data_IF_719103850903
#
_entry.id   IF_719103850903
#
_cell.length_a   1.000
_cell.length_b   1.000
_cell.length_c   1.000
_cell.angle_alpha   90.00
_cell.angle_beta   90.00
_cell.angle_gamma   90.00
#
_symmetry.space_group_name_H-M   'P 1'
#
loop_
_entity.id
_entity.type
_entity.pdbx_description
1 polymer ?
#
# COMPACT_ATOMS: atom_id res chain seq x y z
N UNK A 1 31.32 0.93 -53.00
CA UNK A 1 30.11 -0.29 -53.68
C UNK A 1 30.90 0.51 -55.32
N UNK A 2 31.47 -0.14 -56.20
CA UNK A 2 31.99 0.21 -57.92
C UNK A 2 31.22 -0.06 -58.01
N UNK A 3 30.59 0.68 -58.80
CA UNK A 3 30.03 0.63 -60.18
C UNK A 3 31.39 0.23 -61.41
N UNK A 4 30.70 -1.15 -61.03
CA UNK A 4 31.22 -1.48 -62.25
C UNK A 4 29.47 -1.79 -63.58
N UNK A 5 29.83 -0.86 -64.51
CA UNK A 5 28.86 -0.52 -65.53
C UNK A 5 28.59 -2.16 -65.88
N UNK A 6 27.53 -1.78 -66.47
CA UNK A 6 26.48 -3.62 -66.80
C UNK A 6 27.87 -4.24 -67.76
N UNK A 7 28.25 -3.50 -68.64
CA UNK A 7 28.62 -4.01 -69.46
C UNK A 7 30.13 -4.76 -69.03
N UNK A 8 31.33 -4.10 -68.09
CA UNK A 8 32.47 -5.12 -67.71
C UNK A 8 31.98 -6.12 -66.95
N UNK A 9 30.56 -6.42 -65.95
CA UNK A 9 29.85 -7.21 -65.42
C UNK A 9 29.87 -8.64 -66.15
N UNK A 10 29.03 -8.19 -67.18
CA UNK A 10 28.80 -9.37 -68.39
C UNK A 10 29.96 -9.72 -69.06
N UNK A 11 31.24 -8.55 -69.28
CA UNK A 11 32.91 -9.16 -69.77
C UNK A 11 33.47 -10.11 -68.87
N UNK A 12 33.64 -9.88 -67.56
CA UNK A 12 34.19 -10.20 -66.30
C UNK A 12 33.49 -11.62 -65.82
N UNK A 13 32.32 -12.06 -65.90
CA UNK A 13 31.79 -12.92 -64.77
C UNK A 13 30.89 -13.83 -66.19
N UNK A 14 30.60 -15.02 -65.80
CA UNK A 14 30.06 -16.04 -66.47
C UNK A 14 28.11 -16.07 -66.14
N UNK A 15 27.46 -16.59 -67.25
CA UNK A 15 26.10 -16.51 -67.01
C UNK A 15 25.71 -17.04 -65.62
N UNK A 16 26.09 -17.90 -65.24
CA UNK A 16 25.73 -19.09 -64.27
C UNK A 16 25.72 -17.52 -62.37
N UNK A 17 27.13 -17.10 -63.02
CA UNK A 17 27.72 -16.03 -61.68
C UNK A 17 26.59 -14.99 -61.75
N UNK A 18 26.54 -14.49 -62.60
CA UNK A 18 25.66 -13.52 -63.25
C UNK A 18 24.35 -13.00 -62.56
N UNK A 19 23.79 -14.56 -62.38
CA UNK A 19 22.28 -15.01 -62.29
C UNK A 19 22.54 -15.55 -60.82
N UNK A 20 23.47 -15.79 -60.00
CA UNK A 20 23.71 -16.22 -58.39
C UNK A 20 23.88 -14.75 -58.11
N UNK A 21 24.23 -13.47 -58.94
CA UNK A 21 24.62 -12.08 -58.02
C UNK A 21 22.93 -11.69 -58.27
N UNK A 22 22.14 -11.75 -59.51
CA UNK A 22 21.21 -11.70 -59.14
C UNK A 22 20.00 -11.93 -58.58
N UNK A 23 20.19 -12.92 -57.98
CA UNK A 23 19.58 -13.78 -56.83
C UNK A 23 20.08 -12.99 -55.49
N UNK A 24 21.12 -12.56 -55.42
CA UNK A 24 21.77 -12.62 -54.25
C UNK A 24 21.00 -10.87 -54.01
N UNK A 25 21.43 -9.81 -54.99
CA UNK A 25 20.33 -8.79 -54.74
C UNK A 25 19.38 -8.35 -54.60
N UNK A 26 18.71 -9.26 -55.51
CA UNK A 26 16.95 -9.18 -55.35
C UNK A 26 17.22 -9.91 -53.98
N UNK A 27 17.25 -10.53 -52.65
CA UNK A 27 17.15 -10.91 -51.88
C UNK A 27 18.02 -9.87 -50.95
N UNK A 28 18.67 -9.10 -50.95
CA UNK A 28 19.42 -8.09 -50.62
C UNK A 28 17.96 -6.85 -50.18
N UNK A 29 17.41 -6.55 -51.59
CA UNK A 29 16.62 -5.60 -51.75
C UNK A 29 15.49 -6.04 -50.86
N UNK A 30 14.76 -7.36 -50.94
CA UNK A 30 13.59 -7.57 -50.10
C UNK A 30 14.37 -7.47 -48.61
N UNK A 31 15.24 -8.03 -47.96
CA UNK A 31 15.80 -7.57 -46.91
C UNK A 31 15.79 -6.33 -46.40
N UNK A 32 16.37 -5.10 -46.85
CA UNK A 32 16.33 -3.94 -46.62
C UNK A 32 14.85 -3.60 -46.92
N UNK A 33 13.95 -3.85 -47.15
CA UNK A 33 12.02 -3.52 -47.41
C UNK A 33 12.01 -3.94 -46.27
N UNK A 34 11.88 -5.53 -45.49
CA UNK A 34 11.38 -6.25 -44.41
C UNK A 34 12.22 -4.95 -43.05
N UNK A 35 13.85 -4.66 -43.28
CA UNK A 35 13.89 -4.04 -42.57
C UNK A 35 13.89 -2.48 -42.36
N UNK A 36 13.12 -1.53 -43.44
CA UNK A 36 12.54 -0.42 -43.36
C UNK A 36 11.12 -0.62 -43.13
N UNK A 37 10.31 -1.75 -42.99
CA UNK A 37 9.03 -1.93 -42.70
C UNK A 37 8.92 -2.14 -40.85
N UNK A 38 10.28 -2.99 -40.72
CA UNK A 38 10.57 -3.25 -39.03
C UNK A 38 10.35 -2.14 -38.75
N UNK A 39 12.17 -0.84 -39.12
CA UNK A 39 11.89 0.40 -38.51
C UNK A 39 11.24 1.54 -38.37
N UNK A 40 10.41 1.39 -39.39
CA UNK A 40 9.02 2.37 -39.70
C UNK A 40 8.06 2.34 -38.72
N UNK A 41 7.45 0.73 -38.76
CA UNK A 41 6.53 0.20 -38.02
C UNK A 41 6.66 0.48 -36.43
N UNK A 42 7.46 -0.60 -35.56
CA UNK A 42 7.56 -1.21 -34.73
C UNK A 42 8.21 0.51 -33.48
N UNK A 43 9.40 0.48 -34.65
CA UNK A 43 10.40 1.57 -33.48
C UNK A 43 9.62 3.41 -33.62
N UNK A 44 8.99 3.57 -34.75
CA UNK A 44 8.17 4.71 -34.50
C UNK A 44 7.01 4.55 -33.41
N UNK A 45 6.33 3.50 -33.75
CA UNK A 45 5.33 3.00 -32.48
C UNK A 45 5.46 2.93 -31.12
N UNK A 46 6.75 1.81 -30.82
CA UNK A 46 7.63 2.38 -29.56
C UNK A 46 7.53 3.76 -28.52
N UNK A 47 8.16 4.62 -29.96
CA UNK A 47 8.30 5.91 -29.70
C UNK A 47 7.01 6.82 -29.42
N UNK A 48 6.12 6.99 -29.76
CA UNK A 48 4.50 7.14 -29.91
C UNK A 48 3.74 6.21 -28.95
N UNK A 49 4.02 5.62 -28.29
CA UNK A 49 3.90 4.75 -26.95
C UNK A 49 4.40 5.55 -26.15
N UNK A 50 5.39 5.74 -26.37
CA UNK A 50 6.30 6.13 -24.76
C UNK A 50 6.31 7.39 -24.73
N UNK A 51 5.33 8.14 -25.47
CA UNK A 51 5.22 9.66 -25.59
C UNK A 51 4.31 9.79 -24.98
N UNK A 52 3.18 8.88 -25.02
CA UNK A 52 1.58 8.83 -24.81
C UNK A 52 1.80 8.51 -23.47
N UNK A 53 2.29 7.04 -23.44
CA UNK A 53 2.95 6.81 -21.44
C UNK A 53 3.38 7.97 -20.88
N UNK A 54 4.20 8.82 -21.17
CA UNK A 54 4.61 9.84 -20.64
C UNK A 54 3.36 11.34 -20.17
N UNK A 55 2.47 11.43 -21.31
CA UNK A 55 1.52 12.36 -21.03
C UNK A 55 0.57 11.40 -19.86
N UNK A 56 0.64 10.07 -19.57
CA UNK A 56 -0.76 9.12 -19.13
C UNK A 56 0.22 9.88 -17.48
N UNK A 57 1.27 9.79 -17.33
CA UNK A 57 2.50 9.85 -16.12
C UNK A 57 2.11 11.15 -15.80
N UNK A 58 2.32 12.11 -16.39
CA UNK A 58 1.70 13.70 -15.95
C UNK A 58 0.32 14.08 -15.76
N UNK A 59 -0.67 13.73 -16.07
CA UNK A 59 -1.87 13.45 -15.83
C UNK A 59 -2.20 12.79 -14.48
N UNK A 60 -1.41 11.60 -14.17
CA UNK A 60 -1.63 10.68 -13.08
C UNK A 60 -0.83 11.67 -11.87
N UNK A 61 0.64 12.13 -12.08
CA UNK A 61 1.16 12.96 -11.05
C UNK A 61 0.35 13.91 -10.94
N UNK A 62 -0.59 14.70 -11.59
CA UNK A 62 -1.45 16.06 -11.37
C UNK A 62 -3.00 15.26 -10.28
N UNK A 63 -3.07 13.94 -10.73
CA UNK A 63 -4.81 13.97 -9.69
C UNK A 63 -3.89 13.38 -8.52
N UNK A 64 -2.64 12.72 -8.12
CA UNK A 64 -1.88 12.42 -7.27
C UNK A 64 -2.01 13.67 -6.30
N UNK A 65 -1.43 15.06 -6.94
CA UNK A 65 -1.14 16.23 -6.46
C UNK A 65 -2.66 16.57 -5.53
N UNK A 66 -3.17 16.55 -6.73
CA UNK A 66 -5.06 17.09 -6.30
C UNK A 66 -5.30 16.19 -5.14
N UNK A 67 -5.27 15.09 -5.28
CA UNK A 67 -5.76 14.03 -4.01
C UNK A 67 -4.89 14.35 -2.77
N UNK A 68 -3.65 14.26 -2.77
CA UNK A 68 -3.01 15.18 -1.45
C UNK A 68 -3.43 15.98 -0.93
N UNK A 69 -3.72 17.01 -2.01
CA UNK A 69 -4.32 18.64 -1.58
C UNK A 69 -5.35 18.32 -0.65
N UNK A 70 -6.56 17.66 -1.30
CA UNK A 70 -7.69 17.30 -0.85
C UNK A 70 -7.28 16.72 0.46
N UNK A 71 -6.41 15.25 0.90
CA UNK A 71 -6.09 14.88 2.38
C UNK A 71 -5.50 16.14 3.07
N UNK A 72 -4.57 16.84 2.57
CA UNK A 72 -4.00 17.87 3.54
C UNK A 72 -5.59 19.25 3.72
N UNK A 73 -6.20 19.68 3.31
CA UNK A 73 -7.15 19.96 3.53
C UNK A 73 -7.95 19.53 4.86
N UNK A 74 -8.35 17.98 4.49
CA UNK A 74 -8.90 17.12 4.89
C UNK A 74 -8.14 17.33 6.52
N UNK A 75 -7.04 17.03 6.68
CA UNK A 75 -6.35 16.94 8.03
C UNK A 75 -6.25 18.17 8.31
N UNK A 76 -6.14 19.21 7.71
CA UNK A 76 -5.89 20.60 8.45
C UNK A 76 -7.21 20.94 9.09
N UNK A 77 -8.54 20.77 8.86
CA UNK A 77 -10.11 21.24 9.37
C UNK A 77 -10.19 20.09 10.18
N UNK A 78 -9.81 19.03 10.49
CA UNK A 78 -10.08 18.30 11.48
C UNK A 78 -9.04 17.56 12.19
N UNK A 79 -8.35 18.11 12.95
CA UNK A 79 -7.94 17.75 13.76
C UNK A 79 -8.83 17.81 15.78
N UNK A 80 -10.16 18.59 15.45
CA UNK A 80 -10.95 19.12 16.30
C UNK A 80 -12.22 18.69 16.18
N UNK A 81 -13.10 18.18 14.86
CA UNK A 81 -14.12 17.72 14.61
C UNK A 81 -14.64 15.90 15.14
N UNK A 82 -13.55 15.13 15.11
CA UNK A 82 -13.82 13.72 15.46
C UNK A 82 -13.87 13.89 17.18
N UNK A 83 -14.00 14.66 17.88
CA UNK A 83 -14.41 14.55 19.54
C UNK A 83 -15.46 15.56 19.68
N UNK A 84 -15.76 16.50 18.36
CA UNK A 84 -17.16 17.38 19.27
C UNK A 84 -18.44 17.05 19.05
N UNK A 85 -18.47 15.65 18.57
CA UNK A 85 -20.48 15.39 18.63
C UNK A 85 -20.98 14.89 19.41
N UNK A 86 -20.35 14.41 20.89
CA UNK A 86 -21.08 13.82 22.00
C UNK A 86 -20.30 14.64 23.09
N UNK A 87 -20.13 15.79 23.38
CA UNK A 87 -20.37 15.75 24.88
C UNK A 87 -20.89 17.62 25.02
N UNK A 88 -22.39 17.54 24.94
CA UNK A 88 -23.10 18.72 26.19
C UNK A 88 -22.45 18.46 27.26
N UNK A 89 -21.37 19.63 27.90
CA UNK A 89 -21.84 19.79 29.07
C UNK A 89 -20.60 20.64 29.59
N UNK A 90 -20.89 21.80 29.47
CA UNK A 90 -20.07 23.10 30.55
C UNK A 90 -19.02 23.06 31.38
N UNK A 91 -17.89 22.10 31.69
CA UNK A 91 -16.97 22.62 32.53
C UNK A 91 -15.78 23.12 31.98
N UNK A 92 -15.59 24.25 32.86
CA UNK A 92 -14.10 24.65 32.63
C UNK A 92 -12.44 23.27 32.29
N UNK A 93 -12.37 22.71 31.72
CA UNK A 93 -11.90 21.49 31.52
C UNK A 93 -10.32 21.87 31.68
N UNK A 94 -10.10 21.67 33.13
CA UNK A 94 -8.55 22.14 33.84
C UNK A 94 -7.81 20.69 33.08
N UNK A 95 -6.83 21.53 32.03
CA UNK A 95 -6.18 20.21 31.63
C UNK A 95 -5.41 18.94 31.47
N UNK A 96 -5.25 19.13 32.97
CA UNK A 96 -4.80 18.63 34.11
C UNK A 96 -5.86 17.21 34.45
N UNK A 97 -6.78 17.58 34.39
CA UNK A 97 -8.15 16.54 34.55
C UNK A 97 -8.71 15.70 33.49
N UNK A 98 -8.35 16.24 32.43
CA UNK A 98 -8.29 15.74 31.08
C UNK A 98 -7.36 14.54 30.79
N UNK A 99 -6.42 15.05 31.33
CA UNK A 99 -4.86 13.99 30.89
C UNK A 99 -5.09 13.17 31.77
N UNK A 100 -5.18 13.62 33.21
CA UNK A 100 -5.31 12.40 34.20
C UNK A 100 -6.60 11.43 34.24
N UNK A 101 -7.99 12.12 33.23
CA UNK A 101 -8.80 10.42 32.71
C UNK A 101 -8.16 10.20 31.88
N UNK A 102 -7.70 10.31 30.65
CA UNK A 102 -7.23 9.78 29.35
C UNK A 102 -6.09 8.84 30.55
N UNK A 103 -5.05 8.98 31.15
CA UNK A 103 -4.03 8.56 31.71
C UNK A 103 -5.05 7.21 32.53
N UNK A 104 -6.32 7.64 33.12
CA UNK A 104 -6.63 6.36 33.66
C UNK A 104 -7.34 5.37 32.97
N UNK A 105 -8.03 5.66 31.85
CA UNK A 105 -8.43 4.28 31.06
C UNK A 105 -7.08 3.89 30.25
N UNK A 106 -6.12 4.75 29.67
CA UNK A 106 -4.76 4.14 29.50
C UNK A 106 -4.38 2.86 30.97
N UNK A 107 -4.93 2.95 31.95
CA UNK A 107 -3.75 2.11 32.53
C UNK A 107 -5.51 0.65 32.99
N UNK A 108 -6.39 1.21 32.55
CA UNK A 108 -7.52 0.02 32.69
C UNK A 108 -7.49 -0.68 31.10
N UNK A 109 -7.45 -0.02 30.19
CA UNK A 109 -7.26 -1.01 29.19
C UNK A 109 -6.44 -2.67 29.50
N UNK A 110 -5.53 -2.62 29.28
CA UNK A 110 -5.45 -4.23 29.74
C UNK A 110 -6.18 -5.32 30.12
N UNK A 111 -6.37 -4.73 31.61
CA UNK A 111 -7.19 -5.43 32.23
C UNK A 111 -8.72 -5.51 31.67
N UNK A 112 -9.62 -4.59 30.79
CA UNK A 112 -10.45 -5.25 30.02
C UNK A 112 -10.52 -5.79 29.07
N UNK A 113 -8.99 -5.61 28.55
CA UNK A 113 -9.33 -6.27 27.21
C UNK A 113 -9.04 -8.08 27.80
N UNK A 114 -8.13 -7.87 29.08
CA UNK A 114 -8.35 -9.60 29.41
C UNK A 114 -9.82 -9.84 30.10
N UNK A 115 -10.09 -8.98 30.56
CA UNK A 115 -11.71 -9.41 30.63
C UNK A 115 -12.55 -9.64 29.17
N UNK A 116 -12.23 -9.16 28.50
CA UNK A 116 -13.14 -9.62 27.50
C UNK A 116 -12.69 -10.76 26.60
N UNK A 117 -11.36 -10.60 26.78
CA UNK A 117 -10.85 -12.75 26.50
C UNK A 117 -11.32 -13.33 27.25
N UNK A 118 -11.45 -13.10 28.26
CA UNK A 118 -12.08 -14.22 29.43
C UNK A 118 -13.25 -14.76 29.06
N UNK A 119 -14.23 -13.27 28.68
CA UNK A 119 -15.67 -13.51 28.33
C UNK A 119 -16.19 -13.89 26.41
N UNK A 120 -14.82 -14.51 25.76
CA UNK A 120 -14.65 -14.81 24.88
C UNK A 120 -15.24 -13.48 23.29
N UNK A 121 -14.97 -12.52 24.28
CA UNK A 121 -15.76 -11.25 23.26
C UNK A 121 -14.79 -10.71 22.62
N UNK A 122 -13.81 -11.14 21.66
CA UNK A 122 -13.03 -11.13 20.94
C UNK A 122 -12.86 -9.62 20.36
N UNK A 123 -14.03 -9.26 19.68
CA UNK A 123 -14.38 -8.03 18.83
C UNK A 123 -14.01 -7.41 19.84
N UNK A 124 -14.53 -6.68 20.98
CA UNK A 124 -14.81 -6.22 22.15
C UNK A 124 -12.99 -6.00 22.44
N UNK A 125 -12.18 -6.93 22.88
CA UNK A 125 -10.98 -6.85 23.29
C UNK A 125 -10.04 -6.25 22.00
N UNK A 126 -10.51 -6.41 20.66
CA UNK A 126 -9.74 -5.47 19.49
C UNK A 126 -9.80 -4.19 19.66
N UNK A 127 -10.82 -3.76 19.44
CA UNK A 127 -11.37 -2.54 19.87
C UNK A 127 -10.92 -1.43 21.37
N UNK A 128 -10.71 -2.63 21.99
CA UNK A 128 -10.07 -1.91 23.10
C UNK A 128 -8.90 -1.52 23.07
N UNK A 129 -7.89 -2.44 22.41
CA UNK A 129 -6.83 -2.37 22.29
C UNK A 129 -6.47 -2.08 21.11
N UNK A 130 -7.31 -1.40 20.19
CA UNK A 130 -6.77 -0.34 19.38
C UNK A 130 -7.35 1.38 19.96
N UNK A 131 -8.13 1.19 20.48
CA UNK A 131 -8.21 2.41 21.46
C UNK A 131 -6.80 2.66 21.99
N UNK A 132 -6.32 1.98 22.57
CA UNK A 132 -4.82 2.14 23.18
C UNK A 132 -3.81 2.49 22.60
N UNK A 133 -3.86 2.10 21.66
CA UNK A 133 -3.09 2.29 20.40
C UNK A 133 -3.03 3.87 20.20
N UNK A 134 -4.34 4.23 19.74
CA UNK A 134 -4.62 5.76 19.73
C UNK A 134 -4.19 6.53 20.65
N UNK A 135 -4.52 6.36 21.89
CA UNK A 135 -4.39 6.93 22.88
C UNK A 135 -2.88 6.54 23.37
N UNK A 136 -2.09 6.31 23.43
CA UNK A 136 -0.77 6.30 23.27
C UNK A 136 0.09 6.90 22.21
N UNK A 137 -0.48 6.90 21.17
CA UNK A 137 -0.12 7.98 19.80
C UNK A 137 -0.10 9.40 20.24
N UNK A 138 -1.16 9.35 20.38
CA UNK A 138 -1.97 10.67 21.01
C UNK A 138 -1.53 11.45 22.24
N UNK A 139 -0.91 10.72 23.48
CA UNK A 139 -0.59 11.07 24.66
C UNK A 139 1.01 11.37 24.65
N UNK A 140 1.59 10.44 23.46
CA UNK A 140 3.08 10.84 22.81
C UNK A 140 3.10 12.02 21.95
N UNK A 141 2.56 12.90 20.96
CA UNK A 141 2.17 13.25 20.42
C UNK A 141 1.64 15.15 20.84
N UNK A 142 0.88 14.76 22.12
CA UNK A 142 -0.28 16.28 22.27
C UNK A 142 1.07 17.18 23.69
N UNK A 143 1.40 18.14 22.86
CA UNK A 143 2.10 19.29 23.76
C UNK A 143 1.02 19.69 25.42
N UNK A 144 0.24 19.62 25.32
CA UNK A 144 -0.55 19.64 26.40
C UNK A 144 0.08 18.88 27.73
N UNK A 145 0.58 17.61 27.59
CA UNK A 145 1.10 17.23 28.70
C UNK A 145 2.81 18.02 28.98
N UNK A 146 2.96 18.38 27.92
CA UNK A 146 4.32 18.99 28.52
C UNK A 146 3.73 20.69 29.32
N UNK A 147 2.79 20.96 28.57
CA UNK A 147 2.18 22.39 29.52
C UNK A 147 1.42 21.48 31.37
N UNK A 148 1.36 20.36 31.46
CA UNK A 148 0.57 20.35 32.57
C UNK A 148 2.12 19.91 33.53
N UNK A 149 3.28 19.53 33.00
CA UNK A 149 4.57 19.00 33.71
C UNK A 149 4.38 17.76 34.04
N UNK A 150 3.51 16.71 33.63
CA UNK A 150 3.36 15.21 33.90
C UNK A 150 4.22 14.20 32.59
N UNK A 151 5.03 14.01 32.55
CA UNK A 151 6.09 13.25 31.95
C UNK A 151 5.22 11.93 31.71
N UNK A 152 3.67 11.59 31.25
CA UNK A 152 3.34 10.32 30.69
C UNK A 152 4.57 9.76 29.76
N UNK A 153 5.43 9.78 28.76
CA UNK A 153 5.89 8.89 28.46
C UNK A 153 6.42 7.94 28.93
N UNK A 154 7.31 7.92 29.99
CA UNK A 154 7.91 6.79 30.95
C UNK A 154 6.65 5.73 30.83
N UNK A 155 5.39 6.34 31.60
CA UNK A 155 4.43 5.63 31.72
C UNK A 155 3.49 4.31 31.03
N UNK A 156 3.44 5.61 29.75
CA UNK A 156 2.92 4.88 28.24
C UNK A 156 3.82 3.96 27.82
N UNK A 157 4.82 3.77 27.57
CA UNK A 157 5.98 2.95 27.34
C UNK A 157 6.17 1.90 27.98
N UNK A 158 5.90 2.15 29.15
CA UNK A 158 5.86 0.81 30.74
C UNK A 158 4.46 -0.23 30.37
N UNK A 159 3.20 0.58 29.65
CA UNK A 159 1.85 -0.05 29.93
C UNK A 159 2.00 -0.55 28.47
N UNK A 160 2.60 0.09 27.70
CA UNK A 160 3.01 -0.47 25.86
C UNK A 160 3.88 -1.76 25.90
N UNK A 161 4.65 -1.89 26.68
CA UNK A 161 5.64 -3.24 26.87
C UNK A 161 4.91 -4.20 27.64
N UNK A 162 3.41 -4.21 28.16
CA UNK A 162 2.03 -4.82 28.39
C UNK A 162 1.39 -5.15 27.39
N UNK A 163 1.28 -4.54 26.47
CA UNK A 163 0.32 -4.50 25.22
C UNK A 163 0.74 -5.04 24.35
N UNK A 164 1.90 -5.19 23.98
CA UNK A 164 2.86 -5.97 22.82
C UNK A 164 2.79 -7.39 22.53
N UNK A 165 2.34 -8.20 23.71
CA UNK A 165 1.73 -9.39 23.86
C UNK A 165 0.59 -9.64 23.35
N UNK A 166 -0.24 -8.54 23.79
CA UNK A 166 -1.83 -9.19 24.12
C UNK A 166 -2.34 -9.46 22.38
N UNK A 167 -1.84 -8.75 21.29
CA UNK A 167 -2.21 -8.95 20.00
C UNK A 167 -1.50 -10.18 19.65
N UNK A 168 -0.77 -10.86 20.11
CA UNK A 168 -0.40 -12.05 19.65
C UNK A 168 -0.99 -13.05 20.58
N UNK A 169 -1.33 -12.54 21.91
CA UNK A 169 -2.22 -14.05 22.84
C UNK A 169 -3.72 -13.75 21.82
N UNK A 170 -4.36 -12.19 21.51
CA UNK A 170 -5.49 -12.45 21.14
C UNK A 170 -5.77 -13.23 19.69
N UNK A 171 -4.88 -12.72 18.90
CA UNK A 171 -4.98 -13.75 17.54
C UNK A 171 -4.42 -15.03 17.88
N UNK A 172 -3.84 -15.76 18.67
CA UNK A 172 -3.91 -17.28 19.08
C UNK A 172 -5.28 -17.56 19.89
N UNK A 173 -5.80 -16.50 20.49
CA UNK A 173 -6.92 -17.50 20.80
C UNK A 173 -8.14 -17.57 20.19
N UNK A 174 -8.17 -15.96 19.07
CA UNK A 174 -9.42 -16.58 18.29
C UNK A 174 -8.80 -17.22 17.18
N UNK A 175 -8.02 -18.18 16.80
CA UNK A 175 -7.12 -19.57 16.09
C UNK A 175 -7.86 -20.68 17.07
N UNK A 176 -7.66 -20.65 18.46
CA UNK A 176 -8.13 -21.62 19.05
C UNK A 176 -9.58 -21.94 19.24
N UNK A 177 -10.32 -20.63 19.03
CA UNK A 177 -11.45 -21.01 19.03
C UNK A 177 -12.28 -21.22 17.60
N UNK A 178 -11.65 -20.96 16.56
CA UNK A 178 -12.00 -21.04 15.55
C UNK A 178 -11.78 -22.40 14.65
N UNK A 179 -11.09 -23.38 15.95
CA UNK A 179 -10.27 -25.10 15.38
C UNK A 179 -11.09 -25.46 16.75
N UNK A 180 -11.62 -24.73 17.38
CA UNK A 180 -12.69 -25.55 18.50
C UNK A 180 -13.86 -25.87 17.63
N UNK A 181 -14.31 -24.60 17.24
CA UNK A 181 -15.62 -24.76 16.46
C UNK A 181 -15.72 -25.44 15.31
N UNK A 182 -14.28 -25.36 14.45
CA UNK A 182 -14.30 -26.80 13.11
C UNK A 182 -14.08 -27.96 13.64
N UNK A 183 -13.39 -28.52 15.33
CA UNK A 183 -13.80 -29.82 15.34
C UNK A 183 -15.70 -29.88 16.07
N UNK A 184 -16.08 -29.06 15.96
CA UNK A 184 -17.47 -29.39 16.83
C UNK A 184 -18.50 -29.73 15.65
N UNK A 185 -18.12 -29.21 14.51
CA UNK A 185 -19.06 -29.44 13.32
C UNK A 185 -18.74 -30.82 12.66
N UNK A 186 -17.19 -31.52 12.49
CA UNK A 186 -16.98 -32.56 12.43
C UNK A 186 -17.33 -33.55 13.42
N UNK A 187 -18.01 -33.25 14.55
CA UNK A 187 -19.11 -34.28 15.32
C UNK A 187 -20.15 -34.44 15.21
N UNK A 188 -20.66 -33.07 14.53
CA UNK A 188 -21.92 -33.30 14.37
C UNK A 188 -22.81 -33.48 13.26
N UNK A 189 -21.35 -33.77 12.44
CA UNK A 189 -21.75 -34.83 10.86
C UNK A 189 -21.66 -35.98 10.75
N UNK A 190 -21.55 -36.90 11.92
CA UNK A 190 -21.22 -37.81 12.56
C UNK A 190 -21.68 -38.49 13.04
N UNK A 191 -23.03 -38.55 13.16
CA UNK A 191 -24.13 -39.53 13.30
C UNK A 191 -25.71 -39.57 12.82
N UNK A 192 -25.57 -39.27 11.91
CA UNK A 192 -27.26 -39.80 10.97
C UNK A 192 -26.39 -40.81 9.88
N UNK A 193 -26.74 -41.92 10.31
CA UNK A 193 -26.60 -43.49 9.47
C UNK A 193 -26.44 -44.55 10.41
#
# INVERSE_FOLDING_TARGET
>A
MTEHTVTELFERYSVDEIRRMCVGIRNDVESKKMELRFLVGERHRDVIEASDNILIMKDFSHSITDKLSELESCCIYNPTNFLNSHTSRQHARDPKKLIASQLKLLLDLPEMIWSGLDSMDYTEAVELYLLGCHLSVKMQLTGETLAAHVNARVLVKRQWAALDHIESTIASACRKQLILNAVSDDVSGIVVF
#
